data_IF_753045382249
#
_entry.id   IF_753045382249
#
_cell.length_a   1.000
_cell.length_b   1.000
_cell.length_c   1.000
_cell.angle_alpha   90.00
_cell.angle_beta   90.00
_cell.angle_gamma   90.00
#
_symmetry.space_group_name_H-M   'P 1'
#
loop_
_entity.id
_entity.type
_entity.pdbx_description
1 polymer ?
#
# COMPACT_ATOMS: atom_id res chain seq x y z
N UNK A 1 -17.47 -15.36 -29.80
CA UNK A 1 -16.88 -15.08 -28.18
C UNK A 1 -17.17 -16.43 -27.07
N UNK A 2 -16.51 -16.73 -26.46
CA UNK A 2 -16.73 -17.70 -25.27
C UNK A 2 -17.06 -16.63 -24.28
N UNK A 3 -18.19 -17.22 -23.26
CA UNK A 3 -18.71 -16.45 -22.62
C UNK A 3 -17.36 -16.01 -21.22
N UNK A 4 -16.92 -17.16 -20.62
CA UNK A 4 -15.77 -17.15 -20.11
C UNK A 4 -14.79 -15.45 -20.31
N UNK A 5 -14.29 -15.63 -21.86
CA UNK A 5 -13.76 -14.45 -22.14
C UNK A 5 -14.46 -13.17 -21.81
N UNK A 6 -15.26 -13.17 -22.33
CA UNK A 6 -16.29 -12.24 -22.68
C UNK A 6 -16.08 -11.30 -21.24
N UNK A 7 -16.54 -12.00 -20.21
CA UNK A 7 -16.76 -12.03 -18.56
C UNK A 7 -15.18 -11.31 -18.44
N UNK A 8 -14.33 -11.79 -18.29
CA UNK A 8 -13.28 -11.66 -18.09
C UNK A 8 -12.52 -10.08 -18.64
N UNK A 9 -13.05 -10.17 -19.91
CA UNK A 9 -12.57 -9.32 -20.88
C UNK A 9 -13.14 -7.76 -20.15
N UNK A 10 -14.80 -8.28 -19.82
CA UNK A 10 -15.26 -6.86 -19.94
C UNK A 10 -15.17 -6.40 -18.25
N UNK A 11 -14.94 -6.96 -17.38
CA UNK A 11 -13.73 -6.92 -15.92
C UNK A 11 -12.91 -6.46 -16.09
N UNK A 12 -11.65 -6.52 -16.91
CA UNK A 12 -10.47 -5.93 -17.43
C UNK A 12 -11.09 -4.36 -17.64
N UNK A 13 -11.49 -4.06 -18.60
CA UNK A 13 -12.41 -2.58 -19.17
C UNK A 13 -12.94 -2.11 -17.78
N UNK A 14 -13.83 -2.63 -16.87
CA UNK A 14 -14.38 -2.03 -15.24
C UNK A 14 -13.12 -1.50 -14.75
N UNK A 15 -12.06 -2.77 -14.50
CA UNK A 15 -10.92 -2.11 -14.02
C UNK A 15 -9.37 -1.12 -14.55
N UNK A 16 -10.04 -0.64 -15.60
CA UNK A 16 -9.11 -0.21 -16.52
C UNK A 16 -7.95 -0.64 -16.81
N UNK A 17 -8.06 -2.43 -17.05
CA UNK A 17 -6.62 -3.28 -16.87
C UNK A 17 -6.65 -3.35 -18.84
N UNK A 18 -5.51 -3.88 -19.54
CA UNK A 18 -5.19 -4.18 -20.70
C UNK A 18 -6.07 -5.35 -21.04
N UNK A 19 -6.73 -4.92 -22.14
CA UNK A 19 -7.13 -6.42 -22.66
C UNK A 19 -6.26 -7.30 -23.40
N UNK A 20 -6.59 -8.63 -22.62
CA UNK A 20 -5.33 -9.48 -23.45
C UNK A 20 -5.12 -9.25 -24.41
N UNK A 21 -4.16 -9.46 -25.43
CA UNK A 21 -3.54 -10.17 -26.65
C UNK A 21 -4.70 -10.67 -27.41
N UNK A 22 -4.80 -10.46 -28.63
CA UNK A 22 -5.47 -10.69 -29.89
C UNK A 22 -7.20 -10.89 -29.81
N UNK A 23 -7.63 -10.34 -28.45
CA UNK A 23 -8.89 -9.93 -28.76
C UNK A 23 -9.28 -8.51 -29.35
N UNK A 24 -9.70 -9.53 -30.96
CA UNK A 24 -10.76 -8.05 -31.89
C UNK A 24 -11.87 -8.39 -32.02
N UNK A 25 -12.63 -7.76 -31.04
CA UNK A 25 -14.41 -7.92 -30.66
C UNK A 25 -15.37 -6.92 -31.11
N UNK A 26 -16.39 -6.95 -31.51
CA UNK A 26 -16.62 -5.48 -32.47
C UNK A 26 -17.47 -4.86 -31.51
N UNK A 27 -18.26 -5.70 -30.14
CA UNK A 27 -18.61 -5.20 -29.10
C UNK A 27 -17.78 -4.98 -27.93
N UNK A 28 -16.90 -5.25 -27.68
CA UNK A 28 -15.88 -4.79 -26.99
C UNK A 28 -14.92 -3.66 -27.20
N UNK A 29 -14.71 -3.15 -27.92
CA UNK A 29 -14.52 -1.90 -28.93
C UNK A 29 -15.13 -0.69 -28.78
N UNK A 30 -16.30 -1.41 -28.76
CA UNK A 30 -17.93 -0.18 -28.94
C UNK A 30 -18.21 0.31 -27.19
N UNK A 31 -17.66 -0.64 -26.61
CA UNK A 31 -17.83 -0.85 -24.94
C UNK A 31 -16.48 0.21 -24.50
N UNK A 32 -15.49 0.27 -24.82
CA UNK A 32 -14.39 0.85 -24.65
C UNK A 32 -14.36 1.93 -24.72
N UNK A 33 -15.28 1.98 -26.08
CA UNK A 33 -15.48 3.80 -26.92
C UNK A 33 -16.76 4.26 -26.04
N UNK A 34 -17.26 3.75 -25.38
CA UNK A 34 -18.60 4.13 -24.64
C UNK A 34 -18.21 4.98 -23.37
N UNK A 35 -19.30 6.46 -22.99
CA UNK A 35 -19.11 6.98 -22.16
C UNK A 35 -20.13 6.36 -20.96
N UNK A 36 -20.53 5.47 -20.75
CA UNK A 36 -21.14 4.47 -19.82
C UNK A 36 -20.22 4.09 -19.00
N UNK A 37 -19.22 3.19 -20.04
CA UNK A 37 -17.59 2.86 -19.30
C UNK A 37 -17.14 3.43 -18.45
N UNK A 38 -17.39 4.89 -18.78
CA UNK A 38 -15.92 5.79 -17.85
C UNK A 38 -17.19 5.75 -16.42
N UNK A 39 -18.00 5.96 -16.88
CA UNK A 39 -19.14 6.37 -15.62
C UNK A 39 -19.06 5.15 -14.77
N UNK A 40 -19.37 3.84 -15.09
CA UNK A 40 -18.78 3.01 -14.29
C UNK A 40 -17.42 2.85 -14.01
N UNK A 41 -16.31 3.07 -14.21
CA UNK A 41 -14.86 3.28 -13.76
C UNK A 41 -14.82 4.30 -12.73
N UNK A 42 -15.53 5.55 -12.77
CA UNK A 42 -15.25 6.86 -11.97
C UNK A 42 -16.04 5.89 -10.44
N UNK A 43 -17.48 5.18 -11.19
CA UNK A 43 -18.30 4.35 -9.98
C UNK A 43 -17.81 3.65 -9.06
N UNK A 44 -16.70 2.76 -9.74
CA UNK A 44 -16.12 1.84 -9.01
C UNK A 44 -14.83 2.02 -8.40
N UNK A 45 -13.78 3.08 -8.94
CA UNK A 45 -13.12 3.61 -8.52
C UNK A 45 -13.62 4.32 -6.92
N UNK A 46 -14.90 4.73 -7.26
CA UNK A 46 -15.49 5.93 -5.61
C UNK A 46 -15.68 4.72 -4.60
N UNK A 47 -15.96 3.79 -4.92
CA UNK A 47 -16.48 2.65 -4.12
C UNK A 47 -15.22 2.03 -3.36
N UNK A 48 -13.93 2.04 -4.26
CA UNK A 48 -12.54 1.67 -3.77
C UNK A 48 -12.09 2.51 -2.57
N UNK A 49 -12.09 3.43 -2.89
CA UNK A 49 -11.91 4.91 -2.30
C UNK A 49 -12.30 4.66 -0.67
N UNK A 50 -13.65 4.95 -0.81
CA UNK A 50 -14.60 4.63 0.47
C UNK A 50 -14.53 3.14 1.04
N UNK A 51 -14.00 2.56 0.41
CA UNK A 51 -13.33 0.67 1.38
C UNK A 51 -12.31 1.30 2.21
N UNK A 52 -11.31 1.58 0.85
CA UNK A 52 -9.90 1.51 1.44
C UNK A 52 -9.60 2.96 2.79
N UNK A 53 -10.14 4.00 2.38
CA UNK A 53 -9.63 5.01 3.44
C UNK A 53 -10.27 4.65 4.90
N UNK A 54 -10.93 4.38 5.33
CA UNK A 54 -11.35 3.97 6.99
C UNK A 54 -10.64 2.82 7.28
N UNK A 55 -10.17 1.73 6.12
CA UNK A 55 -9.44 0.82 6.73
C UNK A 55 -7.83 1.60 6.88
N UNK A 56 -7.11 2.26 5.97
CA UNK A 56 -5.97 2.61 6.34
C UNK A 56 -6.07 3.97 6.20
N UNK A 57 -6.25 4.85 7.42
CA UNK A 57 -6.65 6.07 7.54
C UNK A 57 -4.95 6.72 7.63
N UNK A 58 -3.50 6.52 8.21
CA UNK A 58 -2.60 7.40 8.13
C UNK A 58 -2.22 7.12 6.91
N UNK A 59 -2.13 5.73 6.13
CA UNK A 59 -1.32 6.04 4.75
C UNK A 59 -2.28 6.65 3.55
N UNK A 60 -3.72 6.58 3.82
CA UNK A 60 -4.03 7.19 2.81
C UNK A 60 -4.35 8.70 3.03
N UNK A 61 -4.25 9.04 4.40
CA UNK A 61 -4.28 10.67 4.95
C UNK A 61 -2.60 11.19 4.20
N UNK A 62 -1.74 10.56 4.41
CA UNK A 62 -0.61 10.62 3.70
C UNK A 62 -0.69 11.04 2.29
N UNK A 63 -0.96 10.22 1.54
CA UNK A 63 -1.14 10.42 0.36
C UNK A 63 -2.30 11.19 -0.20
N UNK A 64 -2.73 11.79 0.49
CA UNK A 64 -3.51 12.99 -0.05
C UNK A 64 -3.09 14.43 0.93
N UNK A 65 -2.71 14.37 1.68
CA UNK A 65 -1.79 15.22 2.34
C UNK A 65 -0.52 15.89 1.32
N UNK A 66 0.19 14.58 0.02
CA UNK A 66 1.11 14.92 -0.96
C UNK A 66 0.56 14.40 -2.07
N UNK A 67 -0.63 14.59 -2.37
CA UNK A 67 -1.81 14.17 -3.49
C UNK A 67 -1.62 13.44 -4.13
N UNK A 68 -1.01 12.44 -3.72
CA UNK A 68 -0.73 11.28 -4.59
C UNK A 68 -1.74 10.09 -4.58
N UNK A 69 -2.82 10.37 -3.39
CA UNK A 69 -3.83 9.28 -2.94
C UNK A 69 -4.58 8.43 -4.51
N UNK A 70 -4.95 9.29 -4.96
CA UNK A 70 -5.96 8.90 -6.15
C UNK A 70 -5.09 8.19 -7.25
N UNK A 71 -3.60 8.75 -7.87
CA UNK A 71 -2.91 8.14 -8.65
C UNK A 71 -2.75 6.61 -8.22
N UNK A 72 -1.97 6.52 -6.75
CA UNK A 72 -1.62 5.28 -6.26
C UNK A 72 -2.89 4.41 -6.18
N UNK A 73 -4.36 4.90 -5.85
CA UNK A 73 -5.67 3.88 -5.61
C UNK A 73 -5.54 3.48 -7.23
N UNK A 74 -5.40 4.28 -8.07
CA UNK A 74 -5.26 4.13 -9.69
C UNK A 74 -5.01 3.07 -10.30
N UNK A 75 -3.13 2.55 -9.80
CA UNK A 75 -2.24 1.96 -9.65
C UNK A 75 -2.81 0.61 -9.33
N UNK A 76 -3.72 0.42 -7.64
CA UNK A 76 -3.76 -0.49 -7.17
C UNK A 76 -4.70 -1.41 -7.82
N UNK A 77 -5.75 -0.76 -8.31
CA UNK A 77 -7.23 -1.13 -9.01
C UNK A 77 -6.89 -1.57 -10.53
N UNK A 78 -5.57 -1.18 -10.65
CA UNK A 78 -5.25 -1.95 -11.80
C UNK A 78 -4.54 -2.89 -12.37
N UNK A 79 -3.40 -3.00 -11.08
CA UNK A 79 -2.48 -4.44 -11.03
C UNK A 79 -3.49 -5.39 -10.34
N UNK A 80 -3.77 -5.30 -9.32
CA UNK A 80 -4.42 -6.23 -8.16
C UNK A 80 -5.53 -7.09 -8.52
N UNK A 81 -5.78 -8.34 -8.54
CA UNK A 81 -7.04 -8.55 -8.41
C UNK A 81 -6.98 -8.66 -6.81
N UNK A 82 -8.14 -8.31 -6.38
CA UNK A 82 -8.04 -7.55 -4.88
C UNK A 82 -10.12 -8.03 -4.57
N UNK A 83 -9.78 -8.36 -3.63
CA UNK A 83 -10.63 -9.28 -2.69
C UNK A 83 -12.10 -8.34 -2.47
N UNK A 84 -13.54 -8.98 -2.32
CA UNK A 84 -14.53 -8.20 -2.31
C UNK A 84 -14.46 -7.87 -0.63
N UNK A 85 -14.11 -8.41 0.38
CA UNK A 85 -13.81 -8.06 1.57
C UNK A 85 -13.06 -6.89 2.22
N UNK A 86 -13.26 -6.05 2.98
CA UNK A 86 -13.46 -4.68 3.13
C UNK A 86 -11.36 -4.98 3.30
N UNK A 87 -11.70 -5.55 4.86
CA UNK A 87 -10.34 -5.49 5.70
C UNK A 87 -9.06 -6.43 4.56
N UNK A 88 -10.36 -7.48 4.09
CA UNK A 88 -8.39 -7.81 2.72
C UNK A 88 -8.23 -6.32 1.74
N UNK A 89 -8.95 -6.19 1.18
CA UNK A 89 -8.70 -5.09 0.27
C UNK A 89 -7.85 -3.98 1.20
N UNK A 90 -7.90 -3.70 2.39
CA UNK A 90 -6.75 -2.65 2.73
C UNK A 90 -5.78 -3.06 2.75
N UNK A 91 -5.74 -4.26 3.58
CA UNK A 91 -4.45 -5.00 3.61
C UNK A 91 -3.45 -5.04 2.32
N UNK A 92 -4.35 -5.16 1.30
CA UNK A 92 -3.52 -5.49 -0.20
C UNK A 92 -2.94 -4.13 -0.66
N UNK A 93 -3.98 -2.92 -0.76
CA UNK A 93 -3.65 -1.55 -0.31
C UNK A 93 -2.14 -1.45 -0.06
N UNK A 94 -2.39 -1.35 1.49
CA UNK A 94 -0.81 -1.31 2.33
C UNK A 94 0.17 -2.16 1.39
N UNK A 95 0.11 -3.45 0.94
CA UNK A 95 1.21 -4.10 0.74
C UNK A 95 1.31 -3.73 -0.85
N UNK A 96 0.50 -2.89 -1.64
CA UNK A 96 0.60 -2.01 -3.07
C UNK A 96 1.68 -0.94 -2.81
N UNK A 97 1.29 -0.52 -1.31
CA UNK A 97 2.22 0.85 -1.35
C UNK A 97 3.15 0.46 -0.86
N UNK A 98 3.49 -0.32 -0.16
CA UNK A 98 5.10 -0.55 0.62
C UNK A 98 6.12 -1.53 -0.37
N UNK A 99 5.09 -1.99 -1.71
CA UNK A 99 5.94 -2.36 -2.66
C UNK A 99 6.50 -1.43 -3.68
N UNK A 100 5.67 -0.48 -4.52
CA UNK A 100 5.61 0.10 -5.24
C UNK A 100 5.72 1.58 -5.20
N UNK A 101 5.66 2.02 -3.88
CA UNK A 101 5.63 3.44 -4.12
C UNK A 101 7.61 4.01 -3.67
N UNK A 102 8.07 4.88 -4.32
CA UNK A 102 9.45 5.89 -4.00
C UNK A 102 9.40 6.28 -3.13
N UNK A 103 8.50 7.17 -2.24
CA UNK A 103 8.36 7.68 -1.12
C UNK A 103 8.84 6.92 -0.35
N UNK A 104 10.02 6.80 0.97
CA UNK A 104 10.00 6.41 2.01
C UNK A 104 9.48 6.29 3.12
N UNK A 105 8.60 7.53 3.01
CA UNK A 105 7.81 7.68 4.44
C UNK A 105 6.65 7.14 4.14
N UNK A 106 6.26 7.57 2.87
CA UNK A 106 4.61 6.60 2.74
C UNK A 106 5.21 5.12 2.98
N UNK A 107 6.23 4.31 2.22
CA UNK A 107 5.78 3.05 2.58
C UNK A 107 6.13 2.69 4.42
N UNK A 108 6.92 3.63 4.93
CA UNK A 108 7.21 2.72 6.32
C UNK A 108 5.47 3.12 7.34
N UNK A 109 5.14 4.55 6.45
CA UNK A 109 3.76 4.58 6.96
C UNK A 109 2.89 3.46 7.23
N UNK A 110 3.29 2.92 5.84
CA UNK A 110 2.09 1.91 5.62
C UNK A 110 2.62 0.30 5.80
N UNK A 111 3.43 0.41 6.15
CA UNK A 111 4.40 -0.90 6.84
C UNK A 111 3.92 -0.81 8.59
N UNK A 112 3.78 0.58 8.56
CA UNK A 112 3.54 0.84 10.19
C UNK A 112 1.94 0.17 10.46
N UNK A 113 1.21 0.88 9.74
CA UNK A 113 -0.01 0.63 9.59
C UNK A 113 -0.56 -0.27 9.71
N UNK A 114 -0.08 -1.51 8.63
CA UNK A 114 -0.16 -2.78 8.24
C UNK A 114 0.08 -3.73 9.43
N UNK A 115 1.14 -3.25 9.76
CA UNK A 115 1.60 -4.33 11.25
C UNK A 115 0.71 -4.18 12.65
N UNK A 116 0.37 -2.50 12.60
CA UNK A 116 -1.16 -2.11 13.46
C UNK A 116 -1.85 -3.44 13.38
N UNK A 117 -2.77 -3.22 12.45
CA UNK A 117 -4.15 -3.40 12.20
C UNK A 117 -3.98 -4.97 12.08
N UNK A 118 -3.35 -6.04 11.81
CA UNK A 118 -2.35 -7.22 11.95
C UNK A 118 -2.62 -7.88 13.56
N UNK A 119 -1.59 -6.78 13.98
CA UNK A 119 -1.83 -6.72 15.81
C UNK A 119 -2.74 -6.61 16.11
N UNK A 120 -3.94 -5.62 15.64
CA UNK A 120 -5.03 -5.36 16.47
C UNK A 120 -6.19 -6.65 15.98
N UNK A 121 -6.01 -7.28 14.99
CA UNK A 121 -6.98 -8.28 14.18
C UNK A 121 -6.37 -9.77 15.11
N UNK A 122 -5.42 -9.50 16.43
CA UNK A 122 -4.80 -11.10 16.92
C UNK A 122 -3.68 -12.12 16.33
N UNK A 123 -3.49 -11.24 15.51
CA UNK A 123 -2.09 -12.62 14.51
C UNK A 123 -0.66 -12.04 15.53
N UNK A 124 -0.15 -12.92 15.49
CA UNK A 124 1.23 -12.83 15.77
C UNK A 124 2.35 -11.82 15.30
N UNK A 125 2.54 -10.83 15.26
CA UNK A 125 3.23 -9.87 14.71
C UNK A 125 4.74 -9.60 15.72
N UNK A 126 6.19 -9.50 14.32
CA UNK A 126 7.09 -9.30 15.44
C UNK A 126 7.45 -8.25 14.16
N UNK A 127 7.33 -6.94 14.47
CA UNK A 127 7.52 -5.98 12.80
C UNK A 127 8.74 -5.25 13.30
N UNK A 128 9.91 -4.87 12.41
CA UNK A 128 10.38 -3.88 12.97
C UNK A 128 10.89 -3.33 11.45
N UNK A 129 10.93 -1.62 12.03
CA UNK A 129 11.07 -0.95 10.11
C UNK A 129 12.04 0.28 10.69
N UNK A 130 12.22 0.83 9.73
CA UNK A 130 13.00 1.90 9.72
C UNK A 130 12.20 3.16 9.54
N UNK A 131 12.79 4.24 9.66
CA UNK A 131 12.27 5.25 10.12
C UNK A 131 13.19 6.95 9.69
N UNK A 132 13.10 7.50 8.52
CA UNK A 132 13.64 8.43 8.70
C UNK A 132 13.47 9.75 8.94
N UNK A 133 12.32 10.11 10.02
CA UNK A 133 11.53 11.37 10.89
C UNK A 133 11.28 10.39 11.81
N UNK A 134 10.95 11.53 12.80
CA UNK A 134 10.30 10.69 14.68
C UNK A 134 8.85 10.41 14.18
N UNK A 135 8.81 8.96 14.71
CA UNK A 135 7.62 8.41 14.33
C UNK A 135 6.26 8.67 15.37
N UNK A 136 6.44 9.54 16.49
CA UNK A 136 5.76 9.99 17.34
C UNK A 136 4.79 11.52 16.66
N UNK A 137 5.67 12.18 15.93
CA UNK A 137 5.79 13.35 15.14
C UNK A 137 4.94 13.38 13.96
N UNK A 138 4.86 12.20 12.98
CA UNK A 138 4.22 11.92 12.08
C UNK A 138 3.04 11.52 12.21
N UNK A 139 3.00 10.15 13.38
CA UNK A 139 1.77 9.68 13.24
C UNK A 139 0.89 10.57 14.09
N UNK A 140 1.10 11.51 14.78
CA UNK A 140 0.63 12.65 15.62
C UNK A 140 0.26 13.81 14.52
N UNK A 141 0.61 14.07 13.45
CA UNK A 141 -0.36 14.84 12.01
C UNK A 141 -0.78 14.34 11.64
N UNK A 142 -0.56 13.15 11.11
CA UNK A 142 -1.27 12.08 10.10
C UNK A 142 -2.46 11.79 10.63
N UNK A 143 -2.54 11.92 12.30
CA UNK A 143 -4.29 11.88 12.73
C UNK A 143 -4.81 13.21 13.11
N UNK A 144 -4.46 14.24 13.13
CA UNK A 144 -4.61 16.07 12.79
C UNK A 144 -4.86 15.85 11.83
N UNK A 145 -5.09 15.65 10.14
CA UNK A 145 -4.48 15.79 9.36
C UNK A 145 -3.69 17.24 8.66
N UNK A 146 -2.71 17.30 9.50
CA UNK A 146 -1.90 18.59 9.43
C UNK A 146 -0.56 18.44 8.84
N UNK A 147 0.06 17.22 8.05
CA UNK A 147 1.59 17.32 8.00
C UNK A 147 1.98 17.80 7.11
N UNK A 148 3.21 18.63 7.90
CA UNK A 148 4.31 19.28 6.83
C UNK A 148 5.56 18.34 6.70
N UNK A 149 5.86 18.00 6.02
CA UNK A 149 7.30 17.08 5.99
C UNK A 149 8.45 18.01 6.84
N UNK A 150 8.35 19.13 5.73
CA UNK A 150 9.35 20.39 6.63
C UNK A 150 9.69 20.51 7.82
N UNK A 151 8.84 19.99 8.41
CA UNK A 151 8.42 20.48 9.98
C UNK A 151 9.05 19.38 10.79
N UNK A 152 9.13 17.92 10.22
CA UNK A 152 9.12 16.82 11.07
C UNK A 152 10.43 16.69 11.33
N UNK A 153 11.34 16.11 12.48
CA UNK A 153 12.40 15.81 12.96
C UNK A 153 12.58 15.01 12.48
N UNK A 154 13.99 14.95 11.60
CA UNK A 154 14.79 13.71 10.26
C UNK A 154 16.19 13.28 11.86
N UNK A 155 15.97 12.03 11.14
CA UNK A 155 16.72 10.98 11.83
C UNK A 155 16.45 9.91 11.81
N UNK A 156 17.55 8.41 11.89
CA UNK A 156 17.35 6.96 11.61
C UNK A 156 16.58 6.46 13.12
N UNK A 157 15.36 6.50 12.61
CA UNK A 157 14.29 5.81 14.28
C UNK A 157 13.93 4.16 14.19
N UNK A 158 13.95 3.43 14.82
CA UNK A 158 13.59 1.77 14.61
C UNK A 158 12.32 1.91 15.02
N UNK A 159 11.38 1.30 14.80
CA UNK A 159 10.22 1.07 15.28
C UNK A 159 9.89 -0.61 15.34
N UNK A 160 9.32 -0.95 16.28
CA UNK A 160 8.98 -2.16 16.88
C UNK A 160 7.42 -2.47 17.43
N UNK A 161 6.59 -3.35 16.44
CA UNK A 161 5.81 -3.71 16.93
C UNK A 161 5.77 -4.79 16.94
N UNK A 162 5.32 -5.50 18.26
CA UNK A 162 5.54 -6.89 18.56
C UNK A 162 3.72 -6.98 19.31
N UNK A 163 3.37 -8.55 19.35
CA UNK A 163 2.29 -8.89 19.91
C UNK A 163 2.84 -9.49 21.37
N UNK A 164 4.03 -9.80 21.95
CA UNK A 164 4.05 -10.24 22.81
C UNK A 164 4.89 -8.97 23.96
N UNK A 165 4.63 -7.85 23.67
CA UNK A 165 4.81 -6.71 24.67
C UNK A 165 3.24 -6.16 25.24
N UNK A 166 2.69 -6.47 26.43
CA UNK A 166 1.40 -5.49 26.69
C UNK A 166 1.68 -5.20 27.16
N UNK A 167 2.83 -4.54 27.04
CA UNK A 167 3.07 -2.82 27.77
C UNK A 167 2.41 -1.59 26.66
N UNK A 168 2.99 -1.78 25.70
CA UNK A 168 2.82 -0.80 24.24
C UNK A 168 2.28 -1.50 22.94
N UNK A 169 1.48 -0.46 22.37
CA UNK A 169 1.50 -1.13 20.88
C UNK A 169 2.44 -0.92 19.91
N UNK A 170 3.23 -0.16 19.99
CA UNK A 170 4.92 -0.18 19.45
C UNK A 170 5.77 0.58 19.93
N UNK A 171 7.22 0.48 20.38
CA UNK A 171 8.22 1.02 20.60
C UNK A 171 9.03 1.92 19.21
N UNK A 172 9.40 3.21 19.68
CA UNK A 172 10.41 3.68 18.74
C UNK A 172 11.65 4.04 19.92
N UNK A 173 13.25 3.60 19.08
CA UNK A 173 14.42 4.10 19.59
C UNK A 173 15.02 4.73 18.23
N UNK A 174 15.19 6.12 18.52
CA UNK A 174 16.11 6.62 17.83
C UNK A 174 17.82 5.63 17.63
N UNK A 175 18.21 5.14 16.59
CA UNK A 175 19.07 5.55 16.17
C UNK A 175 20.76 6.51 16.21
N UNK A 176 21.68 6.22 17.20
CA UNK A 176 22.31 7.17 16.82
C UNK A 176 23.36 6.98 15.29
N UNK A 177 23.30 7.88 14.38
CA UNK A 177 23.87 7.68 13.15
C UNK A 177 25.26 6.71 13.59
N UNK A 178 25.72 5.86 13.17
CA UNK A 178 26.90 5.84 13.00
C UNK A 178 27.77 6.46 12.09
N UNK A 179 28.54 6.66 12.98
CA UNK A 179 29.99 7.61 12.38
C UNK A 179 30.44 6.51 11.50
N UNK A 180 30.69 7.54 10.40
CA UNK A 180 30.70 6.75 9.35
C UNK A 180 31.70 5.59 9.21
N UNK A 181 31.72 4.93 8.62
CA UNK A 181 32.45 3.24 8.21
C UNK A 181 32.21 1.97 8.85
N UNK A 182 31.73 1.10 8.01
CA UNK A 182 31.60 -0.24 7.43
C UNK A 182 30.92 -0.79 6.22
N UNK A 183 31.52 -1.34 5.48
CA UNK A 183 30.40 -1.94 4.51
C UNK A 183 29.33 -3.03 4.88
N UNK A 184 28.18 -2.85 4.43
CA UNK A 184 27.07 -3.78 4.37
C UNK A 184 27.57 -4.87 3.77
N UNK A 185 27.44 -5.81 4.09
CA UNK A 185 27.70 -7.67 3.86
C UNK A 185 26.28 -7.95 3.66
N UNK A 186 26.24 -8.18 2.01
CA UNK A 186 25.22 -9.25 1.23
C UNK A 186 25.22 -10.26 1.80
N UNK A 187 24.89 -10.84 3.08
CA UNK A 187 24.60 -12.07 3.14
C UNK A 187 23.39 -12.89 2.26
N UNK A 188 24.67 -13.35 1.57
CA UNK A 188 23.15 -14.21 0.42
C UNK A 188 23.99 -15.54 0.99
N UNK A 189 22.93 -15.96 1.93
CA UNK A 189 22.88 -17.85 2.30
C UNK A 189 22.24 -18.76 1.15
N UNK A 190 23.08 -18.90 -0.25
CA UNK A 190 22.51 -20.05 -1.18
C UNK A 190 23.52 -20.95 -0.89
N UNK A 191 23.31 -22.12 -0.21
CA UNK A 191 24.55 -23.66 -0.45
C UNK A 191 23.47 -24.51 0.04
N UNK A 192 23.01 -25.49 -1.18
CA UNK A 192 22.86 -26.45 -0.94
C UNK A 192 22.84 -27.23 -2.68
N UNK A 193 23.98 -28.05 -2.24
CA UNK A 193 25.35 -28.82 -3.24
C UNK A 193 24.33 -29.77 -3.80
N UNK A 194 25.13 -29.82 -4.74
CA UNK A 194 25.02 -30.81 -6.08
C UNK A 194 26.00 -32.16 -6.06
N UNK A 195 25.66 -32.97 -5.63
CA UNK A 195 26.39 -34.17 -5.93
C UNK A 195 25.20 -35.25 -6.72
#
# INVERSE_FOLDING_TARGET
>A
MKLRLLQTSLSALIKSRPLPQGIHDDYLQEVQASNHLLLIQKIAFWWRKVQVEPYCRLTTTFLKSTGQFDTVLTGFISEKDFSSFRDEVGRQFLSYVIQKESNTLARSVADFELAVILLKSGEEVQACMYWEYEPYEVIHHLLKDSLKVETLTKGVYEVTVSSTDPTALFRVRRLEEPMVTAAYPHAVSAQGEIQ
#
